data_IF_008945146802
#
_entry.id   IF_008945146802
#
_cell.length_a   1.000
_cell.length_b   1.000
_cell.length_c   1.000
_cell.angle_alpha   90.00
_cell.angle_beta   90.00
_cell.angle_gamma   90.00
#
_symmetry.space_group_name_H-M   'P 1'
#
loop_
_entity.id
_entity.type
_entity.pdbx_description
1 polymer ?
#
# COMPACT_ATOMS: atom_id res chain seq x y z
N UNK A 1 12.01 -8.39 1.39
CA UNK A 1 13.17 -8.01 0.45
C UNK A 1 14.37 -7.97 1.25
N UNK A 2 14.73 -7.10 2.30
CA UNK A 2 15.55 -6.48 2.85
C UNK A 2 16.51 -8.08 3.24
N UNK A 3 16.34 -8.87 3.52
CA UNK A 3 17.44 -10.72 3.39
C UNK A 3 17.91 -10.64 1.90
N UNK A 4 17.36 -10.07 0.87
CA UNK A 4 17.86 -10.28 -0.68
C UNK A 4 19.00 -8.90 -0.38
N UNK A 5 18.95 -7.56 -0.19
CA UNK A 5 19.93 -7.25 -0.11
C UNK A 5 20.93 -7.37 0.71
N UNK A 6 20.63 -7.98 2.11
CA UNK A 6 22.02 -8.56 2.88
C UNK A 6 22.73 -9.78 1.79
N UNK A 7 22.17 -10.71 0.87
CA UNK A 7 22.79 -11.34 0.52
C UNK A 7 23.58 -10.98 -0.95
N UNK A 8 23.17 -10.08 -1.48
CA UNK A 8 23.93 -9.03 -2.42
C UNK A 8 25.24 -8.00 -1.91
N UNK A 9 24.85 -7.74 -0.29
CA UNK A 9 26.09 -7.44 0.05
C UNK A 9 27.13 -8.64 0.21
N UNK A 10 26.59 -10.04 0.69
CA UNK A 10 27.06 -11.08 1.32
C UNK A 10 28.26 -11.59 -0.43
N UNK A 11 27.71 -11.43 -1.07
CA UNK A 11 27.92 -11.98 -2.67
C UNK A 11 29.06 -11.17 -3.15
N UNK A 12 28.42 -9.85 -3.06
CA UNK A 12 29.56 -8.36 -3.79
C UNK A 12 30.61 -8.01 -3.03
N UNK A 13 30.40 -8.22 -1.82
CA UNK A 13 31.66 -7.64 -1.09
C UNK A 13 30.90 -6.08 -1.02
N UNK A 14 29.80 -5.67 -1.45
CA UNK A 14 29.72 -4.05 -1.53
C UNK A 14 28.52 -3.73 -0.58
N UNK A 15 28.36 -2.46 0.05
CA UNK A 15 27.40 -2.04 0.47
C UNK A 15 26.10 -2.19 -0.38
N UNK A 16 24.63 -2.20 0.22
CA UNK A 16 23.62 -2.40 -0.70
C UNK A 16 23.56 -1.28 -1.63
N UNK A 17 23.64 -0.29 -1.26
CA UNK A 17 23.28 1.31 -1.90
C UNK A 17 24.41 1.01 -2.78
N UNK A 18 25.77 0.90 -2.20
CA UNK A 18 26.82 1.46 -3.21
C UNK A 18 26.84 0.12 -4.44
N UNK A 19 26.45 -0.98 -4.73
CA UNK A 19 26.10 -1.85 -5.24
C UNK A 19 25.12 -1.56 -6.34
N UNK A 20 24.27 -1.06 -5.61
CA UNK A 20 23.40 -0.52 -6.88
C UNK A 20 23.36 0.69 -7.68
N UNK A 21 24.38 1.55 -6.96
CA UNK A 21 24.83 2.82 -7.71
C UNK A 21 26.18 2.80 -8.70
N UNK A 22 26.78 1.17 -8.15
CA UNK A 22 27.89 1.10 -9.58
C UNK A 22 27.50 -0.06 -10.58
N UNK A 23 26.45 -0.94 -10.03
CA UNK A 23 25.96 -2.25 -10.93
C UNK A 23 25.05 -1.49 -11.68
N UNK A 24 23.99 -0.75 -11.50
CA UNK A 24 22.52 -0.70 -11.42
C UNK A 24 22.44 1.21 -12.12
N UNK A 25 22.77 1.69 -11.39
CA UNK A 25 22.81 3.18 -11.58
C UNK A 25 23.47 4.18 -12.83
N UNK A 26 24.89 4.15 -12.12
CA UNK A 26 25.80 4.10 -12.97
C UNK A 26 25.90 4.44 -14.40
N UNK A 27 25.63 2.78 -14.47
CA UNK A 27 25.74 2.19 -16.27
C UNK A 27 24.56 2.77 -16.93
N UNK A 28 23.73 3.65 -16.46
CA UNK A 28 22.50 3.89 -17.19
C UNK A 28 22.54 5.41 -16.88
N UNK A 29 23.49 5.79 -16.42
CA UNK A 29 23.64 7.68 -15.95
C UNK A 29 22.19 7.92 -14.83
N UNK A 30 22.68 7.35 -13.74
CA UNK A 30 21.33 7.77 -13.11
C UNK A 30 22.79 8.28 -11.99
N UNK A 31 22.41 9.55 -11.55
CA UNK A 31 23.08 9.81 -10.64
C UNK A 31 22.56 9.93 -8.58
N UNK A 32 21.21 10.27 -8.79
CA UNK A 32 20.93 11.11 -7.56
C UNK A 32 19.63 9.93 -7.70
N UNK A 33 19.68 8.91 -7.32
CA UNK A 33 19.09 7.43 -6.50
C UNK A 33 19.45 7.33 -5.22
N UNK A 34 18.99 7.44 -4.11
CA UNK A 34 19.66 6.42 -3.17
C UNK A 34 18.36 6.62 -1.74
N UNK A 35 18.80 5.87 -0.69
CA UNK A 35 18.18 6.09 0.84
C UNK A 35 19.33 7.63 1.27
N UNK A 36 20.78 7.72 1.05
CA UNK A 36 21.03 8.68 1.45
C UNK A 36 22.11 9.46 0.72
N UNK A 37 21.70 10.66 -0.17
CA UNK A 37 22.49 11.76 -0.88
C UNK A 37 22.60 12.95 -0.58
N UNK A 38 24.17 13.54 -0.67
CA UNK A 38 24.37 14.98 -0.01
C UNK A 38 23.61 15.84 -1.16
N UNK A 39 22.21 16.92 -0.40
CA UNK A 39 21.42 17.71 -1.02
C UNK A 39 22.13 18.97 -1.12
N UNK A 40 22.26 19.19 -2.18
CA UNK A 40 22.73 20.79 -2.40
C UNK A 40 21.43 21.46 -2.44
N UNK A 41 22.05 23.04 -2.68
CA UNK A 41 21.00 23.75 -2.70
C UNK A 41 19.73 23.91 -3.68
N UNK A 42 20.42 23.56 -4.51
CA UNK A 42 19.78 23.22 -6.00
C UNK A 42 18.58 21.95 -6.22
N UNK A 43 18.72 21.06 -5.17
CA UNK A 43 18.01 20.25 -4.97
C UNK A 43 16.79 20.15 -5.08
N UNK A 44 15.58 20.14 -5.29
CA UNK A 44 14.22 20.11 -4.80
C UNK A 44 13.63 19.02 -4.33
N UNK A 45 13.40 18.46 -3.24
CA UNK A 45 12.95 17.72 -2.54
C UNK A 45 11.60 17.66 -2.22
N UNK A 46 10.62 17.13 -2.69
CA UNK A 46 8.92 17.49 -2.71
C UNK A 46 8.97 16.91 -1.06
N UNK A 47 8.32 18.06 0.20
CA UNK A 47 7.83 17.87 1.49
C UNK A 47 6.27 17.07 1.27
N UNK A 48 6.75 16.16 2.20
CA UNK A 48 5.56 15.13 2.27
C UNK A 48 4.16 16.01 3.46
N UNK A 49 3.14 15.52 3.49
CA UNK A 49 1.82 15.96 3.49
C UNK A 49 1.26 15.33 4.31
N UNK A 50 0.79 15.54 5.63
CA UNK A 50 -0.40 14.61 6.45
C UNK A 50 -1.55 15.32 6.52
N UNK A 51 -2.76 14.73 6.21
CA UNK A 51 -3.84 15.47 5.60
C UNK A 51 -3.80 17.07 6.02
N UNK A 52 -3.04 17.37 4.65
CA UNK A 52 -3.09 18.83 4.14
C UNK A 52 -1.77 19.91 5.52
N UNK A 53 -1.61 18.97 6.65
CA UNK A 53 -0.10 19.30 7.30
C UNK A 53 1.07 19.00 6.87
N UNK A 54 1.89 20.07 7.13
CA UNK A 54 3.56 19.93 6.22
C UNK A 54 4.04 18.57 7.58
N UNK A 55 4.27 17.34 7.19
CA UNK A 55 5.12 16.16 7.68
C UNK A 55 6.53 16.73 7.57
N UNK A 56 7.42 17.08 6.28
CA UNK A 56 8.62 17.32 6.40
C UNK A 56 8.95 16.18 4.77
N UNK A 57 10.42 16.19 5.06
CA UNK A 57 11.04 15.62 3.76
C UNK A 57 11.60 14.03 4.35
N UNK A 58 11.30 12.99 3.52
CA UNK A 58 12.32 11.82 4.08
C UNK A 58 13.07 12.02 4.58
N UNK A 59 14.41 12.75 4.43
CA UNK A 59 15.81 12.73 5.06
C UNK A 59 15.98 13.68 6.31
N UNK A 60 15.20 14.45 6.16
CA UNK A 60 14.57 15.12 7.96
C UNK A 60 14.06 14.16 8.80
N UNK A 61 13.50 12.82 8.30
CA UNK A 61 12.91 12.12 9.54
C UNK A 61 14.29 11.50 9.63
N UNK A 62 14.76 10.88 8.42
CA UNK A 62 16.47 9.90 8.80
C UNK A 62 17.01 10.52 9.71
N UNK A 63 17.69 12.13 9.53
CA UNK A 63 18.47 12.83 10.28
C UNK A 63 18.03 12.74 12.01
N UNK A 64 16.61 12.86 12.18
CA UNK A 64 16.11 12.88 13.59
C UNK A 64 16.02 11.46 14.22
N UNK A 65 16.40 10.56 13.52
CA UNK A 65 16.56 9.28 14.24
C UNK A 65 18.11 8.41 14.03
N UNK A 66 18.85 9.17 14.11
CA UNK A 66 20.40 8.40 13.63
C UNK A 66 20.79 8.61 12.61
N UNK A 67 20.63 9.37 11.64
CA UNK A 67 20.57 8.97 10.05
C UNK A 67 20.44 8.00 9.50
N UNK A 68 18.98 6.97 9.55
CA UNK A 68 18.41 5.85 8.70
C UNK A 68 19.14 6.34 7.02
N UNK A 69 19.01 4.80 6.23
CA UNK A 69 18.07 3.66 6.61
C UNK A 69 18.74 2.60 7.68
N UNK A 70 17.84 2.16 8.09
CA UNK A 70 17.75 0.66 8.90
C UNK A 70 18.06 -0.45 8.41
N UNK A 71 18.59 -1.83 8.63
CA UNK A 71 18.16 -3.53 7.79
C UNK A 71 16.61 -3.59 7.54
N UNK A 72 15.86 -2.39 8.26
CA UNK A 72 13.99 -2.62 7.89
C UNK A 72 14.11 -1.96 7.06
N UNK A 73 14.79 -1.54 6.11
CA UNK A 73 14.00 -0.50 5.06
C UNK A 73 15.12 -1.09 3.88
N UNK A 74 16.37 -1.41 4.24
CA UNK A 74 17.27 -1.64 2.65
C UNK A 74 16.50 -2.79 2.32
N UNK A 75 16.21 -2.84 1.21
CA UNK A 75 16.11 -3.83 0.23
C UNK A 75 14.83 -3.40 -0.35
N UNK A 76 13.63 -3.34 0.59
CA UNK A 76 12.52 -3.32 0.92
C UNK A 76 11.66 -2.22 0.01
N UNK A 77 12.38 -0.47 0.20
CA UNK A 77 11.96 0.67 -0.33
C UNK A 77 12.54 1.45 0.32
N UNK A 78 12.31 2.68 0.50
CA UNK A 78 12.87 3.75 1.57
C UNK A 78 14.23 4.87 -0.16
N UNK A 79 14.24 4.62 -0.99
CA UNK A 79 15.22 5.41 -2.38
C UNK A 79 14.33 6.72 -2.24
N UNK A 80 14.51 7.06 -2.48
CA UNK A 80 14.26 8.59 -3.25
C UNK A 80 15.15 8.92 -4.97
N UNK A 81 14.06 9.27 -5.48
CA UNK A 81 14.48 9.40 -6.89
C UNK A 81 13.72 10.63 -7.54
N UNK A 82 13.88 11.17 -8.32
CA UNK A 82 13.50 12.22 -9.32
C UNK A 82 12.86 11.58 -10.19
N UNK A 83 12.03 12.39 -11.09
CA UNK A 83 11.15 11.45 -12.30
C UNK A 83 12.49 11.90 -13.46
N UNK A 84 12.81 12.52 -13.95
CA UNK A 84 14.30 12.43 -14.63
C UNK A 84 15.10 11.24 -14.37
N UNK A 85 15.43 10.95 -13.32
CA UNK A 85 16.02 9.47 -12.69
C UNK A 85 15.41 8.39 -13.28
N UNK A 86 14.29 8.03 -12.53
CA UNK A 86 13.04 7.28 -13.05
C UNK A 86 13.09 7.12 -14.36
N UNK A 87 13.08 8.23 -15.05
CA UNK A 87 12.54 7.66 -16.48
C UNK A 87 14.08 7.05 -17.21
N UNK A 88 15.24 7.27 -16.57
CA UNK A 88 16.30 6.93 -17.15
C UNK A 88 16.08 4.85 -16.78
N UNK A 89 16.02 4.77 -15.65
CA UNK A 89 15.73 3.32 -14.59
C UNK A 89 14.38 2.47 -15.64
N UNK A 90 13.41 3.51 -16.07
CA UNK A 90 12.42 2.47 -16.74
C UNK A 90 12.38 2.54 -17.74
N UNK A 91 13.41 2.80 -18.45
CA UNK A 91 13.57 2.59 -20.19
C UNK A 91 15.09 2.10 -20.29
N UNK A 92 15.52 1.41 -19.31
CA UNK A 92 16.65 0.56 -19.26
C UNK A 92 16.66 -0.96 -19.19
N UNK A 93 14.92 -1.36 -19.42
CA UNK A 93 14.51 -2.35 -19.14
C UNK A 93 14.42 -3.05 -20.67
N UNK A 94 14.40 -1.72 -21.46
CA UNK A 94 13.52 -2.00 -22.93
C UNK A 94 15.33 -2.13 -23.84
N UNK A 95 16.19 -1.47 -23.40
CA UNK A 95 17.18 -2.07 -24.13
C UNK A 95 18.51 -2.67 -23.68
N UNK A 96 18.40 -3.60 -22.19
CA UNK A 96 18.51 -4.51 -22.22
C UNK A 96 20.31 -4.13 -21.51
N UNK A 97 20.31 -2.79 -21.33
CA UNK A 97 21.71 -2.40 -20.88
C UNK A 97 22.36 -2.82 -19.30
N UNK A 98 20.90 -3.14 -18.51
CA UNK A 98 21.96 -3.69 -17.18
C UNK A 98 21.40 -5.02 -17.08
N UNK A 99 20.31 -5.69 -17.48
CA UNK A 99 20.21 -6.90 -17.55
C UNK A 99 19.72 -7.79 -18.76
N UNK A 100 20.20 -8.81 -19.10
CA UNK A 100 19.86 -9.44 -20.19
C UNK A 100 18.48 -9.76 -20.84
N UNK A 101 17.33 -10.13 -21.42
CA UNK A 101 16.39 -10.05 -22.06
C UNK A 101 15.93 -10.89 -21.15
N UNK A 102 16.40 -12.50 -20.87
CA UNK A 102 15.48 -13.24 -20.48
C UNK A 102 15.63 -13.33 -18.51
N UNK A 103 17.02 -12.64 -18.37
CA UNK A 103 16.83 -11.79 -17.08
C UNK A 103 15.01 -10.99 -17.04
N UNK A 104 14.99 -10.48 -17.57
CA UNK A 104 14.03 -8.98 -18.00
C UNK A 104 12.44 -10.46 -17.99
N UNK A 105 12.58 -10.82 -18.97
CA UNK A 105 11.60 -11.66 -18.91
C UNK A 105 11.25 -12.56 -18.07
N UNK A 106 12.22 -13.31 -17.12
CA UNK A 106 11.91 -14.14 -15.48
C UNK A 106 11.74 -13.42 -14.56
N UNK A 107 11.97 -11.69 -14.80
CA UNK A 107 10.99 -11.27 -13.90
C UNK A 107 10.07 -10.34 -13.70
N UNK A 108 9.39 -10.76 -14.83
CA UNK A 108 8.22 -10.03 -14.99
C UNK A 108 7.54 -11.39 -15.61
N UNK A 109 7.61 -12.81 -15.12
CA UNK A 109 7.01 -13.90 -15.14
C UNK A 109 6.18 -13.57 -13.88
N UNK A 110 4.70 -14.49 -14.22
CA UNK A 110 4.11 -14.80 -13.17
C UNK A 110 4.55 -16.15 -11.94
N UNK A 111 5.13 -16.09 -10.94
CA UNK A 111 5.42 -16.95 -10.59
C UNK A 111 4.78 -17.60 -9.18
N UNK A 112 4.14 -16.67 -8.27
CA UNK A 112 3.49 -17.15 -7.54
C UNK A 112 2.19 -16.47 -7.42
N UNK A 113 0.72 -17.41 -7.05
CA UNK A 113 -0.47 -16.47 -7.01
C UNK A 113 -0.38 -16.07 -6.08
N UNK A 114 -1.48 -14.61 -5.87
CA UNK A 114 -1.51 -13.86 -5.04
C UNK A 114 -3.17 -14.45 -4.19
N UNK A 115 -3.31 -14.39 -2.66
CA UNK A 115 -4.24 -14.98 -2.04
C UNK A 115 -5.44 -13.47 -2.03
N UNK A 116 -6.50 -13.51 -2.25
CA UNK A 116 -7.54 -12.69 -2.27
C UNK A 116 -8.05 -12.19 -3.72
N UNK A 117 -7.34 -12.60 -4.64
CA UNK A 117 -7.62 -12.37 -6.28
C UNK A 117 -8.06 -12.95 -7.04
N UNK A 118 -8.50 -14.50 -6.38
CA UNK A 118 -9.04 -15.32 -7.35
C UNK A 118 -8.24 -15.66 -8.62
N UNK A 119 -7.33 -15.94 -8.43
CA UNK A 119 -6.80 -16.24 -9.08
C UNK A 119 -6.37 -15.23 -10.32
N UNK A 120 -6.36 -14.35 -10.36
CA UNK A 120 -6.11 -13.06 -11.51
C UNK A 120 -4.78 -12.45 -11.28
N UNK A 121 -4.11 -12.14 -9.78
CA UNK A 121 -3.49 -11.72 -9.57
C UNK A 121 -1.83 -12.12 -9.50
N UNK A 122 -1.06 -12.46 -9.87
CA UNK A 122 0.60 -13.08 -9.42
C UNK A 122 1.55 -12.47 -9.25
N UNK A 123 2.55 -12.52 -8.48
CA UNK A 123 3.93 -11.96 -8.46
C UNK A 123 4.98 -12.26 -9.01
N UNK A 124 5.88 -11.62 -9.61
CA UNK A 124 6.82 -11.60 -10.51
C UNK A 124 8.01 -11.32 -9.39
N UNK A 125 9.20 -11.13 -10.13
CA UNK A 125 10.58 -11.07 -8.63
C UNK A 125 10.39 -9.44 -8.37
N UNK A 126 9.61 -8.90 -7.50
CA UNK A 126 9.39 -7.57 -7.52
C UNK A 126 8.99 -6.60 -8.49
N UNK A 127 7.55 -7.43 -8.30
CA UNK A 127 6.17 -6.67 -8.95
C UNK A 127 5.14 -7.71 -9.18
N UNK A 128 4.08 -6.92 -9.41
CA UNK A 128 2.43 -7.71 -9.62
C UNK A 128 1.89 -8.16 -11.50
N UNK A 129 1.65 -8.67 -11.31
CA UNK A 129 1.12 -9.41 -12.79
C UNK A 129 -0.13 -9.83 -12.96
N UNK A 130 -0.91 -8.90 -13.50
CA UNK A 130 -2.30 -9.35 -13.46
C UNK A 130 -2.38 -8.63 -15.44
N UNK A 131 -3.92 -8.50 -15.35
CA UNK A 131 -4.48 -7.98 -16.81
C UNK A 131 -5.02 -6.75 -16.62
N UNK A 132 -5.08 -5.94 -17.46
CA UNK A 132 -5.16 -4.30 -18.10
C UNK A 132 -6.99 -4.47 -17.71
N UNK A 133 -7.68 -3.34 -17.93
CA UNK A 133 -9.09 -3.39 -17.97
C UNK A 133 -9.03 -3.64 -19.81
N UNK A 134 -8.04 -2.76 -20.36
CA UNK A 134 -7.75 -3.96 -21.92
C UNK A 134 -7.98 -5.11 -22.31
N UNK A 135 -7.74 -6.32 -20.96
CA UNK A 135 -7.52 -7.49 -21.12
C UNK A 135 -5.82 -7.70 -22.12
N UNK A 136 -4.52 -6.87 -21.64
CA UNK A 136 -3.67 -6.95 -21.70
C UNK A 136 -2.80 -7.00 -20.91
N UNK A 137 -1.69 -7.67 -20.25
CA UNK A 137 -0.51 -7.92 -19.35
C UNK A 137 -0.29 -6.49 -19.06
N UNK A 138 -0.43 -6.60 -17.79
CA UNK A 138 -0.21 -5.44 -16.72
C UNK A 138 1.03 -5.88 -16.00
N UNK A 139 2.05 -4.90 -15.43
CA UNK A 139 3.24 -5.32 -14.57
C UNK A 139 3.03 -3.92 -14.09
N UNK A 140 2.81 -4.41 -12.40
CA UNK A 140 2.86 -3.01 -11.69
C UNK A 140 3.46 -3.29 -10.51
N UNK A 141 4.09 -2.15 -9.24
CA UNK A 141 4.41 -2.56 -8.43
C UNK A 141 4.07 -1.24 -7.76
N UNK A 142 3.45 -0.62 -6.43
CA UNK A 142 3.37 0.34 -5.59
C UNK A 142 4.31 0.08 -4.49
N UNK A 143 4.56 1.36 -3.95
CA UNK A 143 5.61 1.51 -2.87
C UNK A 143 4.59 2.02 -1.70
N UNK A 144 4.83 2.47 -0.62
CA UNK A 144 4.30 4.03 0.33
C UNK A 144 4.61 3.53 1.72
N UNK A 145 5.19 4.82 2.31
CA UNK A 145 4.89 5.02 3.90
C UNK A 145 3.92 5.60 4.64
N UNK A 146 3.12 5.67 4.16
CA UNK A 146 1.85 6.44 4.40
C UNK A 146 1.87 7.85 4.78
N UNK A 147 2.88 8.48 4.07
CA UNK A 147 2.98 10.03 3.51
C UNK A 147 3.59 10.22 2.18
N UNK A 148 4.12 9.01 1.39
CA UNK A 148 4.07 9.53 0.03
C UNK A 148 3.70 7.64 -0.44
N UNK A 149 3.25 7.70 -1.53
CA UNK A 149 2.42 7.19 -2.47
C UNK A 149 3.36 7.05 -3.97
N UNK A 150 4.23 6.07 -4.07
CA UNK A 150 4.91 5.85 -5.72
C UNK A 150 4.07 4.33 -6.47
N UNK A 151 3.88 4.25 -7.79
CA UNK A 151 3.23 3.42 -8.12
C UNK A 151 3.84 3.37 -9.59
N UNK A 152 4.44 2.15 -10.26
CA UNK A 152 4.59 1.57 -11.47
C UNK A 152 4.27 0.87 -12.31
N UNK A 153 3.10 1.29 -12.81
CA UNK A 153 2.74 0.46 -14.02
C UNK A 153 2.92 0.56 -15.44
N UNK A 154 3.10 -0.77 -16.06
CA UNK A 154 4.10 -1.08 -16.99
C UNK A 154 2.86 -1.74 -17.99
N UNK A 155 2.89 -1.22 -19.26
CA UNK A 155 1.48 -1.79 -20.08
C UNK A 155 2.56 -1.98 -21.61
N UNK A 156 3.18 -3.36 -21.67
CA UNK A 156 3.74 -4.27 -22.60
C UNK A 156 3.54 -4.00 -23.84
N UNK A 157 2.04 -4.18 -23.68
CA UNK A 157 0.87 -4.60 -25.13
C UNK A 157 1.18 -3.01 -25.84
N UNK A 158 1.17 -1.72 -24.86
CA UNK A 158 0.85 -0.40 -25.15
C UNK A 158 1.80 -0.16 -25.19
N UNK A 159 2.91 -0.42 -25.11
CA UNK A 159 4.24 0.26 -25.20
C UNK A 159 4.34 1.57 -23.84
N UNK A 160 3.46 1.47 -23.06
CA UNK A 160 3.66 2.26 -21.92
C UNK A 160 3.76 2.28 -20.76
N UNK A 161 4.20 3.08 -20.28
CA UNK A 161 4.72 3.32 -18.42
C UNK A 161 4.25 3.90 -17.84
N UNK A 162 3.45 4.26 -16.49
CA UNK A 162 3.08 5.53 -15.93
C UNK A 162 3.76 4.54 -14.54
N UNK A 163 4.31 6.11 -14.24
CA UNK A 163 4.83 6.57 -12.66
C UNK A 163 4.33 7.60 -12.10
N UNK A 164 3.67 7.61 -10.90
CA UNK A 164 2.78 8.38 -10.28
C UNK A 164 3.72 8.40 -8.93
N UNK A 165 3.75 9.31 -8.26
CA UNK A 165 4.22 9.86 -6.69
C UNK A 165 2.94 10.65 -6.53
N UNK A 166 2.48 10.50 -5.23
CA UNK A 166 1.76 11.52 -4.70
C UNK A 166 2.84 11.63 -3.28
N UNK A 167 2.59 12.82 -2.20
CA UNK A 167 3.29 12.98 -1.10
C UNK A 167 2.31 14.03 -0.29
N UNK A 168 1.61 13.47 -0.32
CA UNK A 168 0.19 13.57 0.94
C UNK A 168 -0.99 12.58 1.48
N UNK A 169 -0.94 12.20 2.48
CA UNK A 169 -1.40 11.04 2.79
C UNK A 169 -2.41 10.50 2.76
N UNK A 170 -3.69 11.75 2.45
CA UNK A 170 -4.93 11.69 1.97
C UNK A 170 -5.02 10.81 0.76
N UNK A 171 -4.03 11.29 -0.54
CA UNK A 171 -4.13 11.05 -1.61
C UNK A 171 -3.31 9.87 -2.10
N UNK A 172 -3.67 8.50 -2.35
CA UNK A 172 -2.58 7.82 -2.91
C UNK A 172 -3.05 7.61 -4.21
N UNK A 173 -1.47 6.74 -4.83
CA UNK A 173 -1.89 6.69 -6.17
C UNK A 173 -2.82 5.36 -7.16
N UNK A 174 -3.48 4.68 -6.24
CA UNK A 174 -4.42 4.04 -6.41
C UNK A 174 -5.75 4.76 -6.74
N UNK A 175 -5.88 5.68 -5.97
CA UNK A 175 -7.33 6.75 -6.60
C UNK A 175 -6.59 7.76 -7.91
N UNK A 176 -5.62 8.12 -8.02
CA UNK A 176 -5.34 8.61 -9.41
C UNK A 176 -5.23 7.93 -10.42
N UNK A 177 -4.20 6.99 -10.69
CA UNK A 177 -4.13 5.83 -11.71
C UNK A 177 -5.80 5.83 -12.65
N UNK A 178 -6.79 5.55 -12.13
CA UNK A 178 -8.23 5.29 -13.23
C UNK A 178 -8.21 6.74 -14.05
N UNK A 179 -8.04 7.60 -13.19
CA UNK A 179 -8.49 9.00 -13.80
C UNK A 179 -7.29 9.37 -15.15
N UNK A 180 -5.79 9.57 -14.25
CA UNK A 180 -4.84 9.12 -15.51
C UNK A 180 -5.02 8.23 -16.64
N UNK A 181 -5.39 6.92 -16.06
CA UNK A 181 -5.35 6.13 -17.47
C UNK A 181 -6.56 6.35 -18.39
N UNK A 182 -7.36 6.66 -17.83
CA UNK A 182 -8.67 7.51 -18.51
C UNK A 182 -8.05 8.65 -19.57
N UNK A 183 -7.58 9.32 -19.32
CA UNK A 183 -7.01 10.33 -20.49
C UNK A 183 -5.70 10.36 -20.83
N UNK A 184 -4.66 9.27 -21.09
CA UNK A 184 -3.90 9.07 -21.64
C UNK A 184 -4.75 7.79 -22.73
N UNK A 185 -5.44 6.98 -22.52
CA UNK A 185 -6.35 6.25 -23.52
C UNK A 185 -7.62 6.79 -23.90
N UNK A 186 -8.27 7.46 -23.52
CA UNK A 186 -9.39 8.17 -23.91
C UNK A 186 -9.83 9.50 -24.17
N UNK A 187 -8.61 10.04 -23.71
CA UNK A 187 -8.57 11.60 -24.07
C UNK A 187 -9.45 12.20 -22.78
N UNK A 188 -10.48 11.70 -22.39
CA UNK A 188 -11.42 12.24 -21.04
C UNK A 188 -11.35 11.30 -19.63
N UNK A 189 -11.53 12.12 -18.75
CA UNK A 189 -12.13 11.82 -17.45
C UNK A 189 -13.85 11.28 -17.94
N UNK A 190 -14.17 9.96 -18.15
CA UNK A 190 -16.14 9.51 -18.07
C UNK A 190 -16.31 9.05 -16.60
N UNK A 191 -15.51 8.64 -15.54
CA UNK A 191 -16.09 8.69 -14.64
C UNK A 191 -14.38 9.22 -13.85
N UNK A 192 -14.94 9.75 -12.86
CA UNK A 192 -13.71 10.70 -11.65
C UNK A 192 -14.04 9.76 -10.91
N UNK A 193 -12.72 9.15 -10.68
CA UNK A 193 -12.21 7.76 -9.69
C UNK A 193 -12.34 8.45 -7.97
N UNK A 194 -11.75 9.49 -8.16
CA UNK A 194 -11.68 10.64 -6.98
C UNK A 194 -13.87 10.73 -6.16
N UNK A 195 -14.13 11.06 -7.02
CA UNK A 195 -15.83 11.20 -7.01
C UNK A 195 -16.50 9.22 -7.04
N UNK A 196 -16.19 8.76 -7.56
CA UNK A 196 -16.91 7.16 -7.57
C UNK A 196 -16.74 6.55 -6.04
N UNK A 197 -18.10 6.08 -5.80
CA UNK A 197 -17.95 5.64 -4.90
C UNK A 197 -17.28 4.01 -4.98
N UNK A 198 -16.17 3.65 -3.87
CA UNK A 198 -15.40 2.56 -4.23
C UNK A 198 -16.72 1.40 -4.32
N UNK A 199 -15.91 0.56 -5.69
CA UNK A 199 -17.21 -0.52 -6.26
C UNK A 199 -16.40 -2.23 -4.78
N UNK A 200 -17.38 -2.52 -4.33
CA UNK A 200 -16.92 -3.97 -4.00
C UNK A 200 -15.86 -4.91 -4.67
N UNK A 201 -15.10 -5.33 -4.04
CA UNK A 201 -14.43 -6.20 -5.46
C UNK A 201 -15.30 -7.56 -4.93
N UNK A 202 -16.06 -7.91 -4.25
CA UNK A 202 -16.61 -8.86 -4.04
C UNK A 202 -18.14 -8.59 -3.58
N UNK A 203 -19.29 -9.54 -4.70
CA UNK A 203 -20.38 -8.87 -3.96
C UNK A 203 -21.32 -9.71 -2.81
N UNK A 204 -19.88 -10.29 -2.42
CA UNK A 204 -20.74 -10.71 -0.67
C UNK A 204 -20.48 -9.45 -0.08
N UNK A 205 -19.48 -8.83 -0.15
CA UNK A 205 -18.92 -7.78 0.57
C UNK A 205 -20.04 -6.68 0.34
N UNK A 206 -20.34 -6.31 -0.58
CA UNK A 206 -21.49 -5.29 -1.20
C UNK A 206 -22.91 -5.52 -0.46
N UNK A 207 -23.12 -7.01 -0.37
CA UNK A 207 -24.18 -7.41 0.05
C UNK A 207 -24.50 -7.27 1.48
N UNK A 208 -23.29 -7.38 2.16
CA UNK A 208 -23.57 -7.26 3.75
C UNK A 208 -23.04 -5.56 4.06
N UNK A 209 -22.49 -4.57 3.17
CA UNK A 209 -22.62 -3.48 3.29
C UNK A 209 -24.43 -2.63 2.94
N UNK A 210 -24.44 -3.13 2.47
CA UNK A 210 -25.84 -2.52 2.31
C UNK A 210 -26.41 -3.07 3.13
N UNK A 211 -26.64 -3.96 3.98
CA UNK A 211 -27.15 -4.70 5.21
C UNK A 211 -27.14 -3.48 6.34
N UNK A 212 -25.40 -3.31 6.55
CA UNK A 212 -24.51 -2.73 7.79
C UNK A 212 -24.97 -1.13 7.29
N UNK A 213 -25.30 -0.64 6.29
CA UNK A 213 -25.25 0.77 5.93
C UNK A 213 -26.45 1.48 5.76
N UNK A 214 -27.79 0.44 6.60
CA UNK A 214 -29.19 0.39 6.69
C UNK A 214 -29.43 1.01 8.07
N UNK A 215 -28.42 0.91 8.99
CA UNK A 215 -28.59 1.73 10.41
C UNK A 215 -27.19 1.19 10.76
N UNK A 216 -26.75 2.29 12.03
CA UNK A 216 -25.49 1.92 13.02
C UNK A 216 -26.20 0.85 14.06
N UNK A 217 -27.29 0.20 14.55
CA UNK A 217 -27.87 -0.30 15.42
C UNK A 217 -28.75 -1.65 14.19
N UNK A 218 -27.98 -1.60 12.88
CA UNK A 218 -28.47 -3.22 12.25
C UNK A 218 -28.33 -4.20 13.36
N UNK A 219 -29.34 -5.53 13.73
CA UNK A 219 -28.98 -6.75 13.88
C UNK A 219 -28.70 -7.08 12.78
N UNK A 220 -26.92 -7.30 12.67
CA UNK A 220 -26.08 -8.08 11.42
C UNK A 220 -26.53 -9.54 11.16
N UNK A 221 -26.24 -10.00 12.18
CA UNK A 221 -26.29 -11.79 12.49
C UNK A 221 -28.01 -12.02 12.57
N UNK A 222 -29.14 -11.33 12.40
CA UNK A 222 -30.09 -12.01 12.00
C UNK A 222 -30.57 -11.45 10.71
N UNK A 223 -30.05 -10.41 10.08
CA UNK A 223 -30.22 -9.97 8.57
C UNK A 223 -29.38 -10.73 7.38
N UNK A 224 -28.13 -11.44 8.00
CA UNK A 224 -27.62 -12.02 7.40
C UNK A 224 -28.16 -13.37 7.25
N UNK A 225 -28.68 -13.88 8.15
CA UNK A 225 -29.45 -15.09 8.36
C UNK A 225 -30.58 -15.17 7.47
N UNK A 226 -31.58 -14.01 7.57
CA UNK A 226 -32.53 -14.06 6.60
C UNK A 226 -32.29 -13.75 5.12
N UNK A 227 -30.82 -13.21 5.24
CA UNK A 227 -30.80 -12.87 3.63
C UNK A 227 -29.31 -14.33 2.76
N UNK A 228 -29.79 -15.27 3.69
CA UNK A 228 -28.99 -16.34 3.70
C UNK A 228 -27.51 -16.30 2.98
N UNK A 229 -26.86 -15.38 3.83
CA UNK A 229 -25.74 -14.68 3.38
C UNK A 229 -24.24 -15.51 4.49
N UNK A 230 -24.06 -16.73 3.95
CA UNK A 230 -22.46 -17.05 4.97
C UNK A 230 -21.10 -16.37 4.75
N UNK A 231 -20.77 -15.99 5.79
CA UNK A 231 -19.20 -15.22 6.29
C UNK A 231 -18.41 -16.62 6.52
N UNK A 232 -17.93 -16.71 5.73
CA UNK A 232 -16.39 -17.70 5.99
C UNK A 232 -15.36 -16.78 5.39
N UNK A 233 -14.73 -15.82 5.22
CA UNK A 233 -13.92 -15.25 4.62
C UNK A 233 -13.88 -14.34 5.57
N UNK A 234 -12.52 -13.77 6.08
CA UNK A 234 -13.13 -12.55 7.00
C UNK A 234 -12.19 -11.15 5.98
N UNK A 235 -12.18 -11.37 5.07
CA UNK A 235 -11.61 -10.63 4.20
C UNK A 235 -12.79 -9.60 3.32
N UNK A 236 -14.33 -10.40 3.43
CA UNK A 236 -15.43 -9.72 2.97
C UNK A 236 -15.46 -8.52 4.08
N UNK A 237 -15.31 -9.26 5.78
CA UNK A 237 -16.12 -8.43 6.22
C UNK A 237 -14.73 -6.81 6.41
N UNK A 238 -13.67 -7.49 6.65
CA UNK A 238 -12.54 -6.80 6.27
C UNK A 238 -12.71 -5.52 4.98
N UNK A 239 -13.27 -5.95 4.05
CA UNK A 239 -13.54 -5.03 2.64
C UNK A 239 -14.58 -3.93 3.18
N UNK A 240 -15.31 -4.26 3.93
CA UNK A 240 -16.76 -3.42 4.28
C UNK A 240 -16.46 -2.57 5.34
N UNK A 241 -15.62 -3.11 6.26
CA UNK A 241 -14.79 -2.14 7.41
C UNK A 241 -14.62 -0.89 6.59
N UNK A 242 -13.36 -1.61 5.92
CA UNK A 242 -12.50 -0.63 5.23
C UNK A 242 -13.28 0.63 4.64
N UNK A 243 -14.17 -0.13 3.75
CA UNK A 243 -14.93 1.21 3.04
C UNK A 243 -15.99 2.13 3.80
N UNK A 244 -16.31 1.50 5.30
CA UNK A 244 -17.15 2.24 5.86
C UNK A 244 -16.36 3.44 6.73
N UNK A 245 -15.24 3.22 6.90
CA UNK A 245 -13.96 4.05 7.76
C UNK A 245 -13.84 5.12 6.13
N UNK A 246 -13.46 5.04 5.51
CA UNK A 246 -13.32 5.86 4.05
C UNK A 246 -14.50 6.89 4.09
N UNK A 247 -15.91 5.84 4.26
CA UNK A 247 -16.91 7.19 3.94
C UNK A 247 -17.70 8.05 5.30
N UNK A 248 -16.17 7.71 6.30
CA UNK A 248 -16.58 8.37 7.41
C UNK A 248 -18.29 8.23 7.84
N UNK A 249 -18.51 6.43 8.33
CA UNK A 249 -19.73 6.06 9.25
C UNK A 249 -18.90 5.35 10.53
N UNK A 250 -17.96 5.63 11.65
CA UNK A 250 -17.71 5.29 12.45
C UNK A 250 -18.06 4.31 12.94
N UNK A 251 -19.67 4.65 13.19
CA UNK A 251 -20.65 4.11 13.76
C UNK A 251 -21.15 2.38 12.96
N UNK A 252 -21.66 2.71 12.04
CA UNK A 252 -22.04 1.72 11.13
C UNK A 252 -20.41 0.64 11.26
N UNK A 253 -19.46 1.00 11.19
CA UNK A 253 -18.06 -0.01 11.10
C UNK A 253 -17.56 -0.60 12.34
N UNK A 254 -18.28 -0.14 13.57
CA UNK A 254 -18.03 -0.29 14.70
C UNK A 254 -19.33 -1.53 15.01
N UNK A 255 -20.70 -1.66 14.51
CA UNK A 255 -21.32 -2.84 14.61
C UNK A 255 -21.02 -3.84 13.72
N UNK A 256 -20.49 -3.84 12.56
CA UNK A 256 -19.72 -4.34 11.52
C UNK A 256 -18.07 -4.97 12.53
N UNK A 257 -17.45 -4.31 13.00
CA UNK A 257 -16.02 -4.70 13.29
C UNK A 257 -16.66 -5.65 15.06
N UNK A 258 -17.40 -5.50 15.14
CA UNK A 258 -18.05 -5.96 16.90
C UNK A 258 -18.72 -7.69 16.12
N UNK A 259 -19.26 -7.43 15.12
CA UNK A 259 -19.63 -8.96 14.76
C UNK A 259 -18.36 -9.47 14.23
N UNK A 260 -17.47 -9.21 13.53
CA UNK A 260 -16.03 -9.13 13.07
C UNK A 260 -15.31 -10.08 14.01
N UNK A 261 -15.06 -8.76 14.89
CA UNK A 261 -14.43 -9.94 16.49
C UNK A 261 -14.92 -11.22 16.84
N UNK A 262 -16.04 -11.35 16.85
CA UNK A 262 -16.98 -12.77 17.14
C UNK A 262 -16.57 -13.88 16.20
N UNK A 263 -16.73 -13.09 15.39
CA UNK A 263 -16.80 -14.43 14.30
C UNK A 263 -15.57 -14.63 13.53
N UNK A 264 -14.28 -13.67 13.12
CA UNK A 264 -12.95 -14.29 13.38
C UNK A 264 -12.35 -13.80 14.54
N UNK A 265 -11.92 -13.99 16.10
CA UNK A 265 -11.24 -13.58 16.80
C UNK A 265 -10.21 -13.83 16.80
N UNK A 266 -9.47 -14.42 16.03
CA UNK A 266 -8.20 -13.98 16.01
C UNK A 266 -7.46 -12.89 14.83
N UNK A 267 -8.11 -11.91 14.09
CA UNK A 267 -7.74 -11.30 13.27
C UNK A 267 -7.54 -9.89 13.98
N UNK A 268 -6.30 -9.41 14.26
CA UNK A 268 -5.62 -8.36 15.03
C UNK A 268 -6.22 -6.96 14.11
N UNK A 269 -6.31 -7.22 12.85
CA UNK A 269 -6.88 -5.64 12.22
C UNK A 269 -7.85 -5.26 12.96
N UNK A 270 -9.00 -6.32 13.01
CA UNK A 270 -10.19 -6.06 13.25
C UNK A 270 -10.69 -5.85 14.61
N UNK A 271 -9.40 -5.98 15.59
CA UNK A 271 -9.39 -5.23 17.24
C UNK A 271 -8.87 -3.91 16.94
N UNK A 272 -8.17 -3.85 16.75
CA UNK A 272 -6.81 -2.59 16.13
C UNK A 272 -8.11 -1.54 15.74
N UNK A 273 -9.00 -1.78 14.61
CA UNK A 273 -10.00 -0.58 13.99
C UNK A 273 -10.98 -0.51 14.61
N UNK A 274 -11.19 -1.65 15.47
CA UNK A 274 -12.74 -1.04 16.18
C UNK A 274 -12.11 -0.16 17.89
N UNK A 275 -10.54 -0.52 17.95
CA UNK A 275 -10.66 0.13 19.15
C UNK A 275 -9.98 2.02 18.90
N UNK A 276 -9.62 1.99 17.57
CA UNK A 276 -9.47 3.26 17.08
C UNK A 276 -10.67 3.61 16.64
N UNK A 277 -12.12 3.19 16.36
CA UNK A 277 -13.27 3.44 16.56
C UNK A 277 -13.80 3.90 17.78
N UNK A 278 -13.46 3.09 18.65
CA UNK A 278 -13.85 3.57 20.11
C UNK A 278 -13.18 4.52 20.64
N UNK A 279 -11.63 4.79 19.94
CA UNK A 279 -11.10 6.30 20.68
C UNK A 279 -11.53 7.40 20.30
N UNK A 280 -11.94 7.30 18.78
CA UNK A 280 -12.34 8.59 18.08
C UNK A 280 -13.85 8.74 18.65
N UNK A 281 -14.52 7.96 19.24
CA UNK A 281 -15.80 8.20 20.41
C UNK A 281 -15.41 8.37 21.34
N UNK A 282 -14.07 8.86 22.01
CA UNK A 282 -14.15 9.19 23.25
C UNK A 282 -14.37 7.70 24.52
N UNK A 283 -14.48 6.77 23.88
CA UNK A 283 -15.15 5.29 24.58
C UNK A 283 -13.61 4.89 25.19
N UNK A 284 -12.59 5.37 25.96
CA UNK A 284 -11.12 5.11 26.08
C UNK A 284 -10.80 3.51 26.79
N UNK A 285 -12.03 3.21 27.47
CA UNK A 285 -11.66 1.85 28.15
C UNK A 285 -12.16 0.74 27.18
N UNK A 286 -13.48 0.76 25.91
CA UNK A 286 -13.43 -0.19 25.42
C UNK A 286 -11.95 0.06 24.11
N UNK A 287 -11.60 0.85 24.11
CA UNK A 287 -10.36 0.90 23.02
C UNK A 287 -9.44 0.16 23.64
N UNK A 288 -8.95 0.62 25.06
CA UNK A 288 -8.14 -0.20 25.67
C UNK A 288 -8.53 -1.64 25.42
N UNK A 289 -9.52 -2.39 25.86
CA UNK A 289 -10.02 -4.07 25.53
C UNK A 289 -9.41 -4.60 24.35
N UNK A 290 -9.85 -3.46 23.16
CA UNK A 290 -9.51 -4.09 21.91
C UNK A 290 -8.25 -4.24 21.73
N UNK A 291 -7.21 -3.13 22.23
CA UNK A 291 -5.80 -3.25 22.26
C UNK A 291 -5.21 -3.95 22.80
N UNK A 292 -5.61 -4.41 23.74
CA UNK A 292 -5.04 -5.51 25.01
C UNK A 292 -5.33 -6.84 24.47
N UNK A 293 -6.63 -7.46 23.49
CA UNK A 293 -6.64 -8.37 22.71
C UNK A 293 -6.12 -8.76 21.44
N UNK A 294 -5.95 -7.18 20.81
CA UNK A 294 -5.23 -7.10 19.95
C UNK A 294 -3.06 -7.94 20.18
N UNK A 295 -3.03 -7.40 21.20
CA UNK A 295 -1.45 -7.96 21.29
C UNK A 295 -1.56 -9.37 22.39
N UNK A 296 -3.15 -9.50 23.02
CA UNK A 296 -3.17 -11.33 23.26
C UNK A 296 -3.24 -11.70 21.61
N UNK A 297 -3.39 -11.65 21.09
CA UNK A 297 -3.17 -12.68 19.90
C UNK A 297 -1.68 -12.52 19.15
N UNK A 298 -1.05 -11.42 19.27
CA UNK A 298 0.37 -10.64 18.75
C UNK A 298 0.59 -9.79 19.35
N UNK A 299 1.26 -10.52 20.15
CA UNK A 299 2.28 -9.28 21.35
C UNK A 299 2.72 -8.16 20.68
N UNK A 300 3.21 -8.53 19.71
CA UNK A 300 4.80 -7.61 19.28
C UNK A 300 3.61 -6.54 18.24
N UNK A 301 2.42 -6.83 17.90
CA UNK A 301 1.44 -5.45 17.13
C UNK A 301 1.94 -4.17 17.87
N UNK A 302 2.66 -3.34 16.48
CA UNK A 302 3.10 -1.88 16.85
C UNK A 302 1.71 -1.21 17.08
N UNK A 303 0.47 -0.90 16.33
CA UNK A 303 -0.28 0.06 16.55
C UNK A 303 -0.95 -0.07 17.78
N UNK A 304 -1.42 -1.69 18.76
CA UNK A 304 -2.01 -1.55 19.80
C UNK A 304 -0.60 -1.36 20.57
N UNK A 305 0.59 -1.16 20.86
CA UNK A 305 1.38 -1.07 22.17
C UNK A 305 1.90 0.86 21.76
N UNK A 306 1.73 1.15 20.41
CA UNK A 306 1.64 2.88 20.26
C UNK A 306 0.45 3.54 20.82
N UNK A 307 -0.66 2.71 20.45
CA UNK A 307 -2.17 3.13 21.06
C UNK A 307 -2.40 3.13 22.74
N UNK A 308 -1.64 1.91 23.21
CA UNK A 308 -1.89 1.80 24.83
C UNK A 308 -0.64 2.65 25.54
N UNK A 309 0.17 2.99 24.87
CA UNK A 309 1.06 4.05 25.41
C UNK A 309 0.80 5.94 25.28
N UNK A 310 -0.08 5.98 24.53
CA UNK A 310 -0.79 7.35 24.35
C UNK A 310 -1.76 7.49 25.36
N UNK A 311 -2.53 6.43 25.74
CA UNK A 311 -3.66 6.42 26.62
C UNK A 311 -3.39 6.41 27.87
N UNK A 312 -2.28 5.78 28.22
CA UNK A 312 -1.54 5.72 30.42
C UNK A 312 -1.04 7.22 30.44
N UNK A 313 -0.87 8.14 29.39
CA UNK A 313 -0.16 9.43 29.25
C UNK A 313 -1.07 10.83 29.52
#
# INVERSE_FOLDING_TARGET
MSILAIIIEKVSGLDYEKYLQTNLFEPIGIKKIGYRYPLTKEDTIAIGYQNGNIWGTHQSHFEKVGGGPYWNLKGNGGLEVSLDEMYLWLNSFNNNTILKKESIEKMFTAHTQEEGYNGESFFGYGCNISKSRRNTKMIDNGGSNGIYFARIVRLPGEGVVFFMITNESTINTSMVLPNITQLYFMGKIEQDALTMNPKFENELSKKVYEIVDRSPEVKLEEELAKAKLVIDDDMILLEVGQKLMQEDKPLKALNLYKYYTKMFPKIVVAWNDMGDIYLSEDNKEEAIKCYKQALKIKPENPRAKESLSKLDK
#
